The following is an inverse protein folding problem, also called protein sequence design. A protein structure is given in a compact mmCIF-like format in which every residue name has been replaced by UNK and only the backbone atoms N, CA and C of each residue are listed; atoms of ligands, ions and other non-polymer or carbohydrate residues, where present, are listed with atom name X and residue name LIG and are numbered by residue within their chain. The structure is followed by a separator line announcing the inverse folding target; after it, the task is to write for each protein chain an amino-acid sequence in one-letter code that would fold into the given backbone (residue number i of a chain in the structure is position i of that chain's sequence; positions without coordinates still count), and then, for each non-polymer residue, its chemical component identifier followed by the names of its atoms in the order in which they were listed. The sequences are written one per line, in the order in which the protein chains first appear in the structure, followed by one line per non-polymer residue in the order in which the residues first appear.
data_IF_817725159008
#
_entry.id   IF_817725159008
#
_cell.length_a   1.000
_cell.length_b   1.000
_cell.length_c   1.000
_cell.angle_alpha   90.00
_cell.angle_beta   90.00
_cell.angle_gamma   90.00
#
_symmetry.space_group_name_H-M   'P 1'
#
loop_
_entity.id
_entity.type
_entity.pdbx_description
1 polymer ?
#
# COMPACT_ATOMS: atom_id res chain seq x y z
N UNK A 1 4.02 -4.83 -10.70
CA UNK A 1 3.96 -5.16 -9.34
C UNK A 1 2.65 -4.88 -8.45
N UNK A 2 2.44 -6.27 -7.30
CA UNK A 2 1.01 -6.43 -6.45
C UNK A 2 1.57 -6.60 -5.29
N UNK A 3 1.42 -5.58 -4.53
CA UNK A 3 2.01 -5.43 -3.32
C UNK A 3 0.97 -5.51 -2.10
N UNK A 4 0.82 -5.97 -1.56
CA UNK A 4 -0.26 -6.64 -0.48
C UNK A 4 0.43 -6.39 0.82
N UNK A 5 -0.31 -4.62 1.19
CA UNK A 5 0.06 -4.01 2.40
C UNK A 5 -0.84 -4.81 3.75
N UNK A 6 -0.29 -5.05 4.88
CA UNK A 6 -1.21 -4.68 5.89
C UNK A 6 -1.68 -4.06 6.28
N UNK A 7 -3.19 -3.35 6.86
CA UNK A 7 -3.70 -2.61 7.58
C UNK A 7 -3.02 -2.46 8.90
N UNK A 8 -2.51 -1.98 9.56
CA UNK A 8 -1.83 -2.28 11.23
C UNK A 8 -2.68 -1.41 12.13
N UNK A 9 -1.69 -0.54 12.80
CA UNK A 9 -1.64 0.76 13.40
C UNK A 9 -1.29 1.83 12.54
N UNK A 10 -0.94 2.15 11.45
CA UNK A 10 -0.32 2.99 10.62
C UNK A 10 -1.53 3.47 10.33
N UNK A 11 -1.48 5.13 9.99
CA UNK A 11 -2.69 5.69 9.33
C UNK A 11 -2.18 6.23 8.11
N UNK A 12 -1.29 6.06 7.84
CA UNK A 12 -0.76 6.61 6.28
C UNK A 12 -0.07 4.88 5.31
N UNK A 13 -0.55 5.34 4.07
CA UNK A 13 0.42 4.56 3.07
C UNK A 13 1.65 4.73 3.19
N UNK A 14 1.93 5.34 3.09
CA UNK A 14 3.73 5.73 3.87
C UNK A 14 3.95 5.34 4.58
N UNK A 15 3.41 5.28 5.74
CA UNK A 15 3.85 4.48 6.95
C UNK A 15 3.53 3.26 7.03
N UNK A 16 3.06 2.21 5.97
CA UNK A 16 2.54 1.06 6.03
C UNK A 16 4.45 0.85 5.22
N UNK A 17 4.32 1.41 3.98
CA UNK A 17 5.57 0.92 2.84
C UNK A 17 6.95 1.14 4.06
N UNK A 18 7.05 2.25 4.60
CA UNK A 18 8.41 2.16 5.79
C UNK A 18 8.29 1.13 6.72
N UNK A 19 7.31 0.45 7.20
CA UNK A 19 7.21 -0.80 8.16
C UNK A 19 8.26 -2.02 7.38
N UNK A 20 7.78 -1.60 5.64
CA UNK A 20 8.39 -3.00 5.26
C UNK A 20 9.75 -3.20 5.07
N UNK A 21 10.85 -2.03 5.44
CA UNK A 21 11.83 -1.39 5.33
C UNK A 21 12.56 -1.88 7.12
N UNK A 22 11.40 -2.27 8.30
CA UNK A 22 11.67 -1.65 9.57
C UNK A 22 12.68 -2.96 9.89
N UNK A 23 13.95 -2.73 10.37
CA UNK A 23 14.56 -3.95 11.09
C UNK A 23 13.56 -4.77 12.21
N UNK A 24 14.13 -5.58 12.24
CA UNK A 24 13.16 -6.50 13.25
C UNK A 24 13.88 -7.67 13.89
N UNK A 25 14.34 -7.65 15.41
CA UNK A 25 14.78 -8.86 15.75
C UNK A 25 14.19 -9.74 16.31
N UNK A 26 14.25 -10.61 15.94
CA UNK A 26 13.90 -12.08 16.75
C UNK A 26 14.90 -13.44 16.69
N UNK A 27 14.44 -14.26 17.69
CA UNK A 27 15.60 -15.32 18.47
C UNK A 27 14.95 -16.28 17.61
N UNK A 28 16.14 -17.07 16.92
CA UNK A 28 15.80 -18.31 16.12
C UNK A 28 17.01 -19.54 16.87
N UNK A 29 16.35 -20.48 16.79
CA UNK A 29 17.32 -21.34 17.04
C UNK A 29 18.40 -22.18 15.49
N UNK A 30 19.52 -21.66 16.26
CA UNK A 30 20.80 -22.13 15.02
C UNK A 30 21.08 -23.42 15.16
N UNK A 31 20.58 -23.71 13.47
CA UNK A 31 20.82 -24.94 12.97
C UNK A 31 22.36 -25.82 13.47
N UNK A 32 22.94 -24.56 13.67
CA UNK A 32 24.59 -25.07 13.05
C UNK A 32 25.23 -24.82 14.77
N UNK A 33 25.16 -24.31 15.52
CA UNK A 33 25.58 -23.71 17.06
C UNK A 33 24.54 -24.88 17.84
N UNK A 34 23.44 -25.11 17.24
CA UNK A 34 22.11 -25.71 18.57
C UNK A 34 22.12 -24.96 19.34
N UNK A 35 22.32 -23.63 19.44
CA UNK A 35 22.16 -22.52 20.19
C UNK A 35 21.09 -21.42 19.95
N UNK A 36 20.07 -20.44 20.87
CA UNK A 36 19.19 -19.77 20.39
C UNK A 36 20.09 -18.50 20.37
N UNK A 37 19.89 -17.55 18.84
CA UNK A 37 20.88 -16.55 18.68
C UNK A 37 20.12 -15.32 18.46
N UNK A 38 20.16 -14.27 18.80
CA UNK A 38 19.82 -12.88 17.43
C UNK A 38 19.57 -13.13 16.73
N UNK A 39 18.70 -12.99 15.36
CA UNK A 39 18.64 -12.45 14.31
C UNK A 39 17.97 -11.61 13.97
N UNK A 40 18.71 -10.53 13.17
CA UNK A 40 18.17 -9.27 12.73
C UNK A 40 17.63 -9.09 11.00
N UNK A 41 16.67 -9.02 10.86
CA UNK A 41 15.86 -9.29 9.57
C UNK A 41 15.31 -7.58 8.65
N UNK A 42 16.05 -7.13 7.95
CA UNK A 42 15.66 -6.33 6.84
C UNK A 42 15.28 -6.79 5.48
N UNK A 43 14.31 -6.00 4.97
CA UNK A 43 14.00 -6.34 3.68
C UNK A 43 13.95 -5.02 3.03
N UNK A 44 14.39 -5.15 1.87
CA UNK A 44 14.56 -3.83 0.71
C UNK A 44 14.25 -4.61 -0.53
N UNK A 45 13.98 -3.67 -1.32
CA UNK A 45 13.39 -3.90 -3.17
C UNK A 45 14.97 -3.32 -3.58
N UNK A 46 15.32 -4.29 -4.56
CA UNK A 46 16.46 -4.19 -5.47
C UNK A 46 16.39 -3.33 -7.18
N UNK A 47 14.95 -3.58 -6.95
CA UNK A 47 14.31 -3.19 -8.23
C UNK A 47 12.89 -2.96 -8.35
N UNK A 48 12.61 -1.72 -8.41
CA UNK A 48 11.10 -1.35 -8.63
C UNK A 48 10.51 -1.17 -10.04
N UNK A 49 8.88 -1.19 -9.92
CA UNK A 49 8.31 -1.65 -11.48
C UNK A 49 8.27 -0.34 -11.95
N UNK A 50 7.47 0.28 -12.89
CA UNK A 50 7.20 1.22 -13.50
C UNK A 50 5.84 1.44 -13.19
N UNK A 51 4.90 0.46 -12.93
CA UNK A 51 3.53 0.95 -12.46
C UNK A 51 3.41 -0.72 -11.05
N UNK A 52 3.30 0.32 -9.88
CA UNK A 52 2.44 -0.36 -8.70
C UNK A 52 1.51 -0.21 -7.96
N UNK A 53 1.24 -1.65 -7.93
CA UNK A 53 0.21 -1.86 -7.14
C UNK A 53 -0.10 -2.04 -5.81
N UNK A 54 -0.81 -1.31 -5.21
CA UNK A 54 -0.89 -1.36 -3.59
C UNK A 54 -2.45 -2.07 -2.79
N UNK A 55 -1.96 -3.24 -2.60
CA UNK A 55 -3.42 -3.60 -2.36
C UNK A 55 -3.46 -3.42 -0.41
N UNK A 56 -4.70 -2.49 -0.01
CA UNK A 56 -4.34 -2.68 1.63
C UNK A 56 -5.00 -4.12 1.91
N UNK A 57 -4.25 -4.92 2.54
CA UNK A 57 -5.40 -6.21 3.37
C UNK A 57 -6.01 -5.77 4.49
N UNK A 58 -7.67 -5.50 3.70
CA UNK A 58 -8.23 -5.18 5.15
C UNK A 58 -9.42 -5.88 5.02
N UNK A 59 -9.36 -7.21 4.28
CA UNK A 59 -10.11 -8.68 4.71
C UNK A 59 -9.29 -9.13 5.42
N UNK A 60 -9.32 -9.53 6.87
CA UNK A 60 -8.85 -10.64 7.64
C UNK A 60 -9.93 -11.97 8.14
N UNK A 61 -9.44 -12.89 8.37
CA UNK A 61 -10.31 -13.80 8.86
C UNK A 61 -10.28 -13.84 10.43
N UNK A 62 -10.68 -13.90 11.41
CA UNK A 62 -11.15 -14.43 12.45
C UNK A 62 -12.17 -15.54 12.85
N UNK A 63 -11.35 -16.51 13.66
CA UNK A 63 -12.39 -17.48 13.97
C UNK A 63 -13.22 -18.16 12.33
N UNK A 64 -14.09 -18.22 12.39
CA UNK A 64 -15.45 -19.01 11.35
C UNK A 64 -15.79 -18.01 10.26
N UNK A 65 -15.37 -16.78 10.37
CA UNK A 65 -15.68 -15.28 9.82
C UNK A 65 -14.77 -14.32 9.11
N UNK A 66 -15.06 -13.66 7.70
CA UNK A 66 -14.17 -12.97 7.78
C UNK A 66 -14.90 -11.57 7.77
N UNK A 67 -13.77 -10.44 8.55
CA UNK A 67 -14.14 -8.94 8.98
C UNK A 67 -13.26 -8.04 7.99
N UNK A 68 -13.99 -7.38 7.49
CA UNK A 68 -13.64 -6.39 7.11
C UNK A 68 -13.06 -4.95 8.10
N UNK A 69 -11.54 -4.48 7.86
CA UNK A 69 -11.34 -3.52 8.84
C UNK A 69 -11.15 -2.24 8.10
N UNK A 70 -12.15 -1.62 8.60
CA UNK A 70 -12.68 -0.39 8.49
C UNK A 70 -11.47 0.87 9.04
N UNK A 71 -10.59 0.72 9.40
CA UNK A 71 -9.70 1.60 9.84
C UNK A 71 -8.96 3.02 8.93
N UNK A 72 -9.37 4.05 8.68
CA UNK A 72 -8.85 5.07 7.78
C UNK A 72 -7.50 4.79 7.51
N UNK A 73 -7.03 4.79 6.38
CA UNK A 73 -5.15 4.69 5.96
C UNK A 73 -5.59 5.71 4.70
N UNK A 74 -5.18 6.87 5.48
CA UNK A 74 -4.60 8.23 4.19
C UNK A 74 -3.87 7.83 3.09
N UNK A 75 -4.11 8.03 2.08
CA UNK A 75 -3.08 7.88 0.84
C UNK A 75 -2.68 9.66 0.25
N UNK A 76 -1.43 9.50 0.27
CA UNK A 76 -0.92 10.69 -0.67
C UNK A 76 -0.75 10.92 -1.91
N UNK A 77 -0.72 12.02 -2.45
CA UNK A 77 -0.33 11.99 -4.02
C UNK A 77 0.53 11.26 -4.35
N UNK A 78 1.73 10.99 -3.95
CA UNK A 78 2.94 10.49 -3.79
C UNK A 78 3.26 9.34 -2.77
N UNK A 79 4.31 8.51 -3.07
CA UNK A 79 4.68 7.62 -2.15
C UNK A 79 6.29 7.64 -2.27
N UNK A 80 7.62 7.26 -2.09
CA UNK A 80 8.58 7.35 -1.58
C UNK A 80 8.81 5.57 -1.34
N UNK A 81 9.97 5.03 -1.72
CA UNK A 81 10.25 3.87 -1.31
C UNK A 81 11.89 3.74 -1.28
N UNK A 82 12.42 3.39 -0.35
CA UNK A 82 13.75 2.88 -0.21
C UNK A 82 14.32 1.72 -1.42
N UNK A 83 15.36 2.05 -2.40
CA UNK A 83 15.74 0.93 -3.13
C UNK A 83 17.13 0.67 -2.69
N UNK A 84 17.59 -0.77 -2.55
CA UNK A 84 19.29 -0.61 -2.59
C UNK A 84 19.42 -1.62 -3.89
N UNK A 85 19.91 -1.09 -4.83
CA UNK A 85 20.17 -1.70 -6.09
C UNK A 85 21.35 -2.46 -6.02
N UNK A 86 22.67 -2.15 -5.66
CA UNK A 86 23.92 -2.59 -4.98
C UNK A 86 23.76 -3.48 -3.62
N UNK A 87 23.79 -4.74 -3.37
CA UNK A 87 24.08 -5.11 -2.22
C UNK A 87 25.59 -5.17 -1.64
N UNK A 88 26.36 -4.49 -2.11
CA UNK A 88 27.82 -4.35 -1.61
C UNK A 88 27.44 -2.48 -1.06
N UNK A 89 26.89 -1.98 -2.22
CA UNK A 89 26.72 -0.82 -1.12
C UNK A 89 25.04 -0.32 -0.85
N UNK A 90 25.09 -0.33 0.96
CA UNK A 90 23.75 -0.35 1.45
C UNK A 90 23.45 1.15 1.47
N UNK A 91 23.83 1.94 0.69
CA UNK A 91 23.17 2.87 0.38
C UNK A 91 21.42 2.67 -0.27
N UNK A 92 20.61 3.60 0.53
CA UNK A 92 19.08 3.37 0.06
C UNK A 92 18.76 4.79 -1.48
N UNK A 93 18.42 4.12 -2.48
CA UNK A 93 17.92 5.47 -3.39
C UNK A 93 16.70 5.46 -3.22
N UNK A 94 15.95 6.43 -3.08
CA UNK A 94 14.61 7.21 -3.24
C UNK A 94 14.14 7.02 -4.35
N UNK A 95 12.85 6.02 -4.95
CA UNK A 95 12.14 6.08 -6.06
C UNK A 95 11.00 6.82 -5.63
N UNK A 96 10.54 7.70 -6.20
CA UNK A 96 9.16 8.32 -6.04
C UNK A 96 7.92 8.03 -7.09
N UNK A 97 6.62 7.44 -6.62
CA UNK A 97 5.36 6.78 -6.88
C UNK A 97 4.42 7.79 -7.19
N UNK A 98 3.55 8.45 -7.87
CA UNK A 98 2.44 9.75 -8.33
C UNK A 98 1.08 8.23 -8.10
N UNK A 99 0.64 8.38 -7.52
CA UNK A 99 -0.80 8.08 -7.62
C UNK A 99 -1.65 8.38 -8.82
N UNK A 100 -2.34 7.50 -9.83
CA UNK A 100 -3.25 7.29 -10.81
C UNK A 100 -4.43 6.90 -10.40
N UNK A 101 -5.02 5.63 -9.72
CA UNK A 101 -6.12 5.92 -9.43
C UNK A 101 -6.23 4.93 -8.34
N UNK A 102 -7.46 5.13 -7.50
CA UNK A 102 -8.07 4.36 -6.49
C UNK A 102 -8.79 3.38 -6.20
N UNK A 103 -8.88 2.66 -6.13
CA UNK A 103 -10.38 1.56 -6.24
C UNK A 103 -10.53 1.32 -4.91
N UNK A 104 -11.52 1.69 -4.98
CA UNK A 104 -12.33 1.91 -3.06
C UNK A 104 -13.49 1.02 -3.05
N UNK A 105 -14.17 0.40 -2.13
CA UNK A 105 -15.10 -0.47 -1.27
C UNK A 105 -15.65 -0.21 -0.17
N UNK A 106 -16.68 -0.28 -0.16
CA UNK A 106 -17.68 -0.05 0.86
C UNK A 106 -18.64 -1.31 1.23
N UNK A 107 -18.55 -1.25 2.31
CA UNK A 107 -19.40 -2.51 2.95
C UNK A 107 -18.71 -4.00 3.07
N UNK A 108 -19.17 -4.72 4.09
CA UNK A 108 -18.31 -6.05 4.69
C UNK A 108 -18.23 -6.82 3.42
N UNK A 109 -17.47 -7.96 4.33
CA UNK A 109 -17.17 -8.98 2.83
C UNK A 109 -18.34 -9.54 2.25
N UNK A 110 -17.92 -9.81 1.15
CA UNK A 110 -19.48 -10.42 0.18
C UNK A 110 -20.93 -9.68 -0.04
N UNK A 111 -20.45 -8.60 0.30
CA UNK A 111 -21.53 -7.53 0.35
C UNK A 111 -20.93 -6.34 -0.09
N UNK A 112 -20.80 -5.59 -1.17
CA UNK A 112 -20.30 -3.95 -0.92
C UNK A 112 -20.54 -3.40 -2.26
N UNK A 113 -19.81 -2.51 -2.34
CA UNK A 113 -19.96 -1.61 -3.70
C UNK A 113 -18.46 -0.99 -4.00
N UNK A 114 -18.01 -1.41 -4.89
CA UNK A 114 -16.85 -0.49 -5.91
C UNK A 114 -17.05 0.51 -6.76
N UNK A 115 -15.76 1.40 -6.54
CA UNK A 115 -16.30 2.66 -7.70
C UNK A 115 -14.58 2.91 -7.73
N UNK A 116 -13.94 3.49 -8.56
CA UNK A 116 -12.57 3.64 -9.04
C UNK A 116 -12.46 5.16 -9.20
N UNK A 117 -11.67 6.06 -8.75
CA UNK A 117 -11.25 7.19 -8.59
C UNK A 117 -10.38 7.03 -9.91
N UNK A 118 -9.73 7.75 -10.68
CA UNK A 118 -8.81 7.78 -11.63
C UNK A 118 -8.45 9.60 -12.12
N UNK A 119 -7.36 9.53 -11.92
CA UNK A 119 -6.71 10.93 -12.39
C UNK A 119 -6.23 10.82 -14.13
N UNK A 120 -7.06 12.18 -14.85
CA UNK A 120 -7.25 12.24 -16.26
C UNK A 120 -6.07 12.20 -16.87
N UNK A 121 -5.44 11.47 -17.58
CA UNK A 121 -4.58 11.97 -18.46
C UNK A 121 -3.65 13.45 -18.95
N UNK A 122 -3.20 13.69 -18.61
CA UNK A 122 -2.49 14.98 -18.57
C UNK A 122 -2.65 16.20 -18.05
N UNK A 123 -3.24 15.86 -16.21
CA UNK A 123 -4.08 16.38 -15.83
C UNK A 123 -4.07 16.06 -14.21
N UNK A 124 -3.99 17.44 -13.15
CA UNK A 124 -4.22 16.97 -12.27
C UNK A 124 -5.66 16.73 -11.74
N UNK A 125 -6.78 16.71 -12.58
CA UNK A 125 -8.03 16.49 -12.69
C UNK A 125 -8.52 14.89 -12.13
N UNK A 126 -9.24 14.88 -11.30
CA UNK A 126 -9.64 13.27 -10.76
C UNK A 126 -11.33 12.86 -11.51
N UNK A 127 -11.15 12.01 -11.81
CA UNK A 127 -12.30 11.52 -12.23
C UNK A 127 -13.20 10.44 -11.73
N UNK A 128 -14.26 10.21 -11.11
CA UNK A 128 -15.04 9.47 -10.06
C UNK A 128 -16.06 8.20 -10.91
N UNK A 129 -15.36 7.22 -11.34
CA UNK A 129 -15.79 6.40 -12.42
C UNK A 129 -17.14 5.16 -11.11
N UNK A 130 -18.07 5.56 -10.96
CA UNK A 130 -19.43 4.43 -9.68
C UNK A 130 -20.13 4.39 -10.90
N UNK A 131 -20.61 3.28 -11.42
CA UNK A 131 -21.53 2.23 -11.81
C UNK A 131 -21.41 3.48 -13.42
N UNK A 132 -22.58 3.50 -13.82
CA UNK A 132 -23.09 4.42 -14.88
C UNK A 132 -22.79 5.96 -14.65
N UNK A 133 -22.30 5.99 -13.51
CA UNK A 133 -21.74 7.85 -13.29
C UNK A 133 -20.21 7.92 -13.01
N UNK A 134 -20.51 9.26 -13.98
CA UNK A 134 -18.87 9.62 -14.46
C UNK A 134 -18.98 11.16 -13.75
N UNK A 135 -18.03 11.23 -13.19
CA UNK A 135 -18.26 12.53 -11.77
C UNK A 135 -16.32 13.25 -11.90
N UNK A 136 -16.37 14.62 -12.53
CA UNK A 136 -15.35 15.24 -12.15
C UNK A 136 -15.46 15.82 -10.58
N UNK A 137 -14.35 15.21 -10.38
CA UNK A 137 -13.75 15.58 -8.90
C UNK A 137 -13.09 17.19 -8.74
N UNK A 138 -13.40 18.32 -8.83
CA UNK A 138 -12.56 19.50 -9.25
C UNK A 138 -11.80 19.62 -7.66
N UNK A 139 -11.93 19.27 -6.68
CA UNK A 139 -11.75 19.39 -5.37
C UNK A 139 -10.94 18.24 -4.70
N UNK A 140 -10.67 16.82 -5.61
CA UNK A 140 -10.03 16.09 -4.59
C UNK A 140 -10.54 15.38 -3.53
N UNK A 141 -11.04 16.52 -2.79
CA UNK A 141 -11.56 15.85 -1.32
C UNK A 141 -12.05 14.44 -1.46
N UNK A 142 -12.75 13.79 -2.60
CA UNK A 142 -14.09 12.73 -2.57
C UNK A 142 -12.79 11.47 -2.73
N UNK A 143 -11.62 11.77 -3.59
CA UNK A 143 -10.69 10.98 -4.05
C UNK A 143 -9.56 10.51 -2.36
N UNK A 144 -9.41 11.69 -2.06
CA UNK A 144 -8.46 11.54 -0.51
C UNK A 144 -9.25 11.26 0.34
N UNK A 145 -10.49 10.64 -0.19
CA UNK A 145 -11.49 9.99 1.58
C UNK A 145 -10.59 8.92 2.14
N UNK A 146 -10.39 8.84 3.32
CA UNK A 146 -9.43 7.37 3.85
C UNK A 146 -9.79 6.46 4.25
N UNK A 147 -11.52 6.26 3.95
CA UNK A 147 -12.46 5.42 4.51
C UNK A 147 -12.11 4.48 4.03
N UNK A 148 -12.47 3.79 2.69
CA UNK A 148 -12.32 3.38 1.18
C UNK A 148 -11.42 2.51 0.43
N UNK A 149 -10.36 3.50 0.24
CA UNK A 149 -9.00 2.94 -0.38
C UNK A 149 -9.24 1.40 -0.44
N UNK A 150 -9.17 0.88 -1.26
CA UNK A 150 -8.68 -1.00 -1.36
C UNK A 150 -7.51 -1.18 -1.71
N UNK A 151 -7.70 -0.82 -3.04
CA UNK A 151 -6.65 -0.81 -4.14
C UNK A 151 -5.99 0.24 -4.68
N UNK A 152 -4.73 1.12 -4.66
CA UNK A 152 -4.00 2.43 -5.15
C UNK A 152 -2.95 2.13 -6.46
N UNK A 153 -2.85 2.58 -7.20
CA UNK A 153 -2.56 2.24 -8.57
C UNK A 153 -1.24 3.28 -8.89
N UNK A 154 -0.03 3.68 -8.73
CA UNK A 154 0.85 4.37 -8.56
C UNK A 154 1.93 3.82 -10.30
N UNK A 155 2.19 5.05 -10.27
CA UNK A 155 3.64 5.33 -11.59
C UNK A 155 4.53 5.53 -11.25
N UNK A 156 5.83 5.58 -11.68
CA UNK A 156 6.82 5.88 -10.84
C UNK A 156 6.67 6.85 -11.66
N UNK A 157 7.58 7.92 -11.27
CA UNK A 157 8.07 9.62 -11.62
C UNK A 157 9.12 9.92 -11.75
#
# INVERSE_FOLDING_TARGET
MDWLLPVGLEHTVQEAVNLFHRRTDSEVDCRICKAKTNFTRESWFSELPEILIVHLKRFRREENTTCKDFRQVKHGDNITIDVIEDSEILVPNQVTFKLRAVINHSGPFGKGHYWTNVRYSGSEKWIICNDKAIIVDHNQKKVLDPLHPYVLIYTKV
#
